data_IF_710705060447
#
_entry.id   IF_710705060447
#
_cell.length_a   1.000
_cell.length_b   1.000
_cell.length_c   1.000
_cell.angle_alpha   90.00
_cell.angle_beta   90.00
_cell.angle_gamma   90.00
#
_symmetry.space_group_name_H-M   'P 1'
#
loop_
_entity.id
_entity.type
_entity.pdbx_description
1 polymer ?
#
# COMPACT_ATOMS: atom_id res chain seq x y z
N UNK A 1 23.67 -5.13 -21.48
CA UNK A 1 23.48 -6.61 -20.91
C UNK A 1 22.19 -6.42 -19.93
N UNK A 2 20.98 -7.13 -20.23
CA UNK A 2 19.27 -7.73 -19.27
C UNK A 2 20.17 -8.05 -18.08
N UNK A 3 20.55 -7.81 -16.73
CA UNK A 3 20.30 -8.32 -15.61
C UNK A 3 19.18 -9.10 -15.62
N UNK A 4 18.98 -10.51 -15.10
CA UNK A 4 17.99 -11.13 -14.64
C UNK A 4 17.75 -10.94 -13.17
N UNK A 5 16.18 -11.26 -12.99
CA UNK A 5 15.74 -10.71 -12.36
C UNK A 5 16.13 -10.81 -10.68
N UNK A 6 16.99 -12.36 -10.88
CA UNK A 6 18.02 -12.97 -9.04
C UNK A 6 19.26 -12.00 -9.44
N UNK A 7 19.90 -11.69 -10.40
CA UNK A 7 21.08 -11.06 -10.46
C UNK A 7 20.93 -9.36 -9.37
N UNK A 8 19.93 -8.81 -9.60
CA UNK A 8 19.52 -7.39 -9.58
C UNK A 8 19.11 -7.50 -7.82
N UNK A 9 18.43 -9.07 -8.06
CA UNK A 9 17.82 -8.63 -6.13
C UNK A 9 19.52 -9.70 -5.10
N UNK A 10 20.21 -10.51 -6.12
CA UNK A 10 20.99 -9.94 -5.19
C UNK A 10 22.19 -9.23 -4.65
N UNK A 11 22.17 -8.59 -6.13
CA UNK A 11 22.81 -6.94 -6.02
C UNK A 11 22.25 -6.04 -4.89
N UNK A 12 21.24 -6.14 -5.00
CA UNK A 12 20.59 -5.29 -3.52
C UNK A 12 20.64 -5.48 -2.11
N UNK A 13 20.31 -6.90 -1.95
CA UNK A 13 20.08 -7.60 -0.58
C UNK A 13 20.94 -6.76 0.60
N UNK A 14 22.60 -6.37 -0.03
CA UNK A 14 23.11 -6.19 1.02
C UNK A 14 22.99 -4.97 1.35
N UNK A 15 22.09 -4.14 0.80
CA UNK A 15 21.77 -2.10 0.75
C UNK A 15 19.92 -2.66 1.74
N UNK A 16 19.23 -3.73 1.50
CA UNK A 16 17.94 -3.50 1.60
C UNK A 16 17.57 -4.89 2.10
N UNK A 17 18.34 -5.74 2.25
CA UNK A 17 17.30 -7.24 2.52
C UNK A 17 17.13 -7.90 1.59
N UNK A 18 16.70 -9.17 1.98
CA UNK A 18 15.95 -10.36 0.58
C UNK A 18 14.42 -9.78 1.10
N UNK A 19 13.38 -9.40 0.10
CA UNK A 19 12.23 -8.56 0.11
C UNK A 19 11.75 -10.17 0.61
N UNK A 20 10.69 -9.85 1.89
CA UNK A 20 9.88 -10.60 2.59
C UNK A 20 8.20 -10.47 2.10
N UNK A 21 7.61 -11.42 1.65
CA UNK A 21 6.49 -11.23 1.73
C UNK A 21 5.60 -11.41 3.13
N UNK A 22 5.30 -9.84 3.46
CA UNK A 22 4.09 -9.90 4.74
C UNK A 22 3.15 -9.53 4.03
N UNK A 23 1.95 -10.55 4.86
CA UNK A 23 0.74 -10.25 4.61
C UNK A 23 0.16 -9.10 5.76
N UNK A 24 -0.20 -8.08 5.16
CA UNK A 24 -0.87 -7.03 6.40
C UNK A 24 -2.14 -7.69 7.17
N UNK A 25 -2.51 -8.93 6.51
CA UNK A 25 -3.69 -9.22 7.27
C UNK A 25 -4.61 -8.80 7.09
N UNK A 26 -5.00 -7.62 6.59
CA UNK A 26 -6.66 -7.32 6.11
C UNK A 26 -6.41 -6.95 4.40
N UNK A 27 -6.70 -7.51 3.53
CA UNK A 27 -6.77 -7.24 2.14
C UNK A 27 -7.49 -6.13 1.68
N UNK A 28 -8.17 -5.94 2.38
CA UNK A 28 -9.20 -4.60 1.48
C UNK A 28 -8.04 -2.93 2.05
N UNK A 29 -8.00 -2.95 3.32
CA UNK A 29 -6.65 -2.07 3.79
C UNK A 29 -5.68 -1.93 2.76
N UNK A 30 -5.08 -2.85 2.54
CA UNK A 30 -4.11 -3.01 1.45
C UNK A 30 -4.90 -2.57 -0.35
N UNK A 31 -5.73 -2.84 -0.32
CA UNK A 31 -6.14 -2.24 -1.77
C UNK A 31 -6.69 -0.62 -1.78
N UNK A 32 -7.25 -0.44 -1.04
CA UNK A 32 -7.41 1.26 -0.12
C UNK A 32 -5.94 1.47 -0.24
N UNK A 33 -5.06 1.34 0.37
CA UNK A 33 -3.80 2.04 0.54
C UNK A 33 -3.39 2.11 -0.81
N UNK A 34 -3.38 1.33 -1.48
CA UNK A 34 -2.88 0.94 -3.13
C UNK A 34 -3.64 1.73 -4.26
N UNK A 35 -5.12 2.09 -3.41
CA UNK A 35 -5.78 3.06 -4.39
C UNK A 35 -5.30 4.35 -4.40
N UNK A 36 -5.13 4.78 -2.38
CA UNK A 36 -4.95 6.28 -2.61
C UNK A 36 -3.58 6.80 -2.52
N UNK A 37 -2.56 5.68 -2.96
CA UNK A 37 -1.12 6.03 -3.08
C UNK A 37 -0.96 6.18 -5.03
N UNK A 38 -1.85 5.96 -5.62
CA UNK A 38 -1.83 6.43 -7.15
C UNK A 38 -1.50 8.10 -7.34
N UNK A 39 -0.19 8.14 -8.14
CA UNK A 39 -0.09 9.62 -8.19
C UNK A 39 0.15 10.41 -6.66
N UNK A 40 0.69 9.75 -5.72
CA UNK A 40 0.85 10.87 -4.66
C UNK A 40 2.27 10.06 -3.86
N UNK A 41 2.38 10.51 -2.39
CA UNK A 41 3.73 9.70 -1.54
C UNK A 41 2.90 8.76 -0.64
N UNK A 42 4.10 8.31 0.11
CA UNK A 42 3.41 7.26 1.59
C UNK A 42 2.95 8.13 2.58
N UNK A 43 3.53 9.32 2.94
CA UNK A 43 2.74 10.25 3.66
C UNK A 43 1.76 10.42 3.57
N UNK A 44 1.38 11.23 2.19
CA UNK A 44 0.15 11.52 1.80
C UNK A 44 -1.24 10.32 1.63
N UNK A 45 -0.80 9.77 1.49
CA UNK A 45 -1.77 8.45 1.73
C UNK A 45 -1.59 8.24 2.91
N UNK A 46 -1.39 7.57 3.39
CA UNK A 46 -1.43 7.09 5.13
C UNK A 46 -2.74 8.54 5.77
N UNK A 47 -1.99 9.73 5.42
CA UNK A 47 -2.80 10.27 6.18
C UNK A 47 -4.31 10.44 5.58
N UNK A 48 -4.28 10.42 3.89
CA UNK A 48 -5.99 10.19 3.68
C UNK A 48 -6.58 9.30 3.94
N UNK A 49 -5.72 7.69 4.52
CA UNK A 49 -6.28 6.50 4.60
C UNK A 49 -6.59 6.68 6.55
N UNK A 50 -6.06 7.26 7.09
CA UNK A 50 -6.16 7.79 8.55
C UNK A 50 -7.65 8.65 8.65
N UNK A 51 -7.85 9.81 8.07
CA UNK A 51 -8.92 10.51 7.69
C UNK A 51 -9.92 9.72 7.21
N UNK A 52 -9.90 8.83 5.93
CA UNK A 52 -11.00 8.07 5.53
C UNK A 52 -11.87 7.19 6.77
N UNK A 53 -10.62 6.37 7.23
CA UNK A 53 -11.41 5.81 8.29
C UNK A 53 -11.83 6.53 9.93
N UNK A 54 -11.21 7.55 9.55
CA UNK A 54 -11.95 8.03 10.94
C UNK A 54 -13.12 8.81 10.69
N UNK A 55 -13.48 8.82 9.60
CA UNK A 55 -14.64 9.64 8.80
C UNK A 55 -15.66 8.25 8.71
N UNK A 56 -15.28 7.32 8.16
CA UNK A 56 -16.51 5.82 7.72
C UNK A 56 -15.50 4.68 8.79
N UNK A 57 -16.28 4.56 9.90
CA UNK A 57 -15.23 3.18 11.09
C UNK A 57 -15.53 2.18 10.85
N UNK A 58 -15.99 2.01 9.19
CA UNK A 58 -16.00 0.50 8.59
C UNK A 58 -16.36 0.57 7.51
N UNK A 59 -16.21 -0.65 6.22
CA UNK A 59 -15.65 -0.68 5.40
C UNK A 59 -17.40 -0.02 4.62
N UNK A 60 -18.63 -1.11 5.09
CA UNK A 60 -19.58 -0.73 5.19
C UNK A 60 -20.50 0.50 4.87
N UNK A 61 -19.34 1.35 5.82
CA UNK A 61 -19.87 2.89 5.98
C UNK A 61 -19.69 3.73 4.73
N UNK A 62 -17.47 3.49 4.27
CA UNK A 62 -16.95 3.70 2.95
C UNK A 62 -18.07 3.30 1.55
N UNK A 63 -18.46 2.31 1.83
CA UNK A 63 -18.97 1.74 0.60
C UNK A 63 -20.38 2.51 0.91
N UNK A 64 -21.11 2.35 2.04
CA UNK A 64 -22.44 3.15 1.55
C UNK A 64 -22.45 4.64 1.28
N UNK A 65 -21.34 5.48 1.24
CA UNK A 65 -21.23 6.88 1.43
C UNK A 65 -21.66 7.35 0.40
N UNK A 66 -22.62 8.30 0.47
CA UNK A 66 -23.06 9.65 -0.97
C UNK A 66 -22.02 9.81 -1.57
N UNK A 67 -22.28 9.73 -3.42
CA UNK A 67 -20.81 10.48 -3.72
C UNK A 67 -21.04 12.11 -3.64
N UNK A 68 -19.52 12.88 -3.90
CA UNK A 68 -19.72 14.02 -3.40
C UNK A 68 -19.79 14.54 -4.85
#
# INVERSE_FOLDING_TARGET
MTLSPRAVMEGLAPLYGWPEQMSHGDPVAELVLTILSQNTSDTNSGRAFTQLMRRFPSWRAIASAPQA
#
